data_IF_937274880863
#
_entry.id   IF_937274880863
#
_cell.length_a   1.000
_cell.length_b   1.000
_cell.length_c   1.000
_cell.angle_alpha   90.00
_cell.angle_beta   90.00
_cell.angle_gamma   90.00
#
_symmetry.space_group_name_H-M   'P 1'
#
loop_
_entity.id
_entity.type
_entity.pdbx_description
1 polymer ?
#
# COMPACT_ATOMS: atom_id res chain seq x y z
N UNK A 1 -19.23 3.60 -9.59
CA UNK A 1 -18.02 3.14 -8.73
C UNK A 1 -18.50 4.29 -7.52
N UNK A 2 -18.25 3.95 -6.35
CA UNK A 2 -18.83 5.04 -5.23
C UNK A 2 -17.38 6.02 -5.51
N UNK A 3 -18.03 7.51 -5.09
CA UNK A 3 -16.90 8.62 -5.62
C UNK A 3 -16.44 8.78 -3.71
N UNK A 4 -16.90 8.38 -2.44
CA UNK A 4 -16.37 8.51 -1.59
C UNK A 4 -14.84 7.83 -1.29
N UNK A 5 -14.25 9.27 -0.30
CA UNK A 5 -12.91 8.85 -0.50
C UNK A 5 -12.67 7.76 1.04
N UNK A 6 -11.71 6.62 0.48
CA UNK A 6 -11.36 5.55 1.42
C UNK A 6 -10.93 5.85 2.21
N UNK A 7 -11.06 4.74 3.18
CA UNK A 7 -10.50 4.74 4.95
C UNK A 7 -8.90 3.52 4.05
N UNK A 8 -8.09 4.08 4.61
CA UNK A 8 -6.55 2.93 4.25
C UNK A 8 -6.33 1.75 5.74
N UNK A 9 -5.39 1.24 4.98
CA UNK A 9 -5.05 0.20 5.68
C UNK A 9 -3.69 0.07 5.06
N UNK A 10 -2.97 0.17 6.73
CA UNK A 10 -1.57 -0.09 5.87
C UNK A 10 -1.07 -0.87 6.60
N UNK A 11 -0.67 -2.27 6.18
CA UNK A 11 -0.32 -3.53 7.56
C UNK A 11 1.13 -3.80 6.67
N UNK A 12 1.80 -4.43 8.07
CA UNK A 12 2.93 -4.69 7.91
C UNK A 12 4.64 -3.61 7.56
N UNK A 13 3.97 -2.42 7.32
CA UNK A 13 5.15 -1.60 6.64
C UNK A 13 6.22 -1.07 7.99
N UNK A 14 7.09 -2.01 8.76
CA UNK A 14 7.94 -1.32 10.03
C UNK A 14 8.95 -0.83 10.33
N UNK A 15 9.52 -1.33 9.17
CA UNK A 15 11.13 -0.36 8.89
C UNK A 15 10.77 0.71 7.79
N UNK A 16 12.49 1.53 7.74
CA UNK A 16 12.44 3.16 7.95
C UNK A 16 11.78 2.87 6.23
N UNK A 17 12.41 2.12 5.26
CA UNK A 17 11.86 2.01 3.79
C UNK A 17 10.53 1.93 3.87
N UNK A 18 10.08 0.91 4.52
CA UNK A 18 8.32 1.06 4.98
C UNK A 18 7.82 2.02 5.09
N UNK A 19 7.93 2.56 6.09
CA UNK A 19 7.46 3.79 6.80
C UNK A 19 7.52 5.00 5.52
N UNK A 20 8.10 5.05 4.98
CA UNK A 20 8.39 6.07 3.28
C UNK A 20 7.91 5.87 2.35
N UNK A 21 7.40 4.45 2.06
CA UNK A 21 6.64 4.11 1.29
C UNK A 21 5.30 3.83 1.52
N UNK A 22 4.94 3.54 3.09
CA UNK A 22 3.49 3.80 3.09
C UNK A 22 3.43 5.59 3.04
N UNK A 23 4.17 6.21 3.84
CA UNK A 23 3.90 7.78 3.42
C UNK A 23 3.31 8.29 1.88
N UNK A 24 4.61 7.49 0.96
CA UNK A 24 4.11 8.00 -0.01
C UNK A 24 2.77 7.51 -0.90
N UNK A 25 1.96 6.39 -0.25
CA UNK A 25 1.01 5.59 -0.57
C UNK A 25 -0.23 6.26 0.13
N UNK A 26 0.00 7.02 1.07
CA UNK A 26 -1.19 7.23 2.21
C UNK A 26 -1.70 8.80 1.54
N UNK A 27 -0.34 9.53 0.58
CA UNK A 27 -0.74 10.57 0.37
C UNK A 27 -1.16 10.89 -0.80
N UNK A 28 -1.42 9.62 -1.19
CA UNK A 28 -1.98 9.57 -3.23
C UNK A 28 -3.53 9.69 -2.70
N UNK A 29 -4.23 9.54 -1.58
CA UNK A 29 -5.46 9.82 -0.85
C UNK A 29 -5.64 11.20 -0.25
N UNK A 30 -6.59 11.25 -0.28
CA UNK A 30 -7.58 12.45 0.59
C UNK A 30 -8.16 11.92 1.84
N UNK A 31 -8.04 12.76 3.30
CA UNK A 31 -8.71 12.12 3.94
C UNK A 31 -10.01 11.60 4.13
N UNK A 32 -10.19 10.89 4.35
CA UNK A 32 -11.90 10.11 4.54
C UNK A 32 -12.60 10.48 5.96
N UNK A 33 -14.13 10.70 5.56
CA UNK A 33 -15.09 11.55 6.40
C UNK A 33 -14.79 9.83 7.47
N UNK A 34 -15.48 10.32 8.94
CA UNK A 34 -14.93 8.74 9.72
C UNK A 34 -16.93 7.68 9.60
N UNK A 35 -16.97 8.02 8.49
CA UNK A 35 -18.88 7.16 8.29
C UNK A 35 -18.57 6.81 6.83
N UNK A 36 -17.65 6.79 6.18
CA UNK A 36 -17.43 5.86 4.98
C UNK A 36 -17.07 4.54 5.21
N UNK A 37 -17.46 3.83 4.41
CA UNK A 37 -17.72 2.44 4.35
C UNK A 37 -16.41 1.70 3.28
N UNK A 38 -16.09 2.41 2.81
CA UNK A 38 -15.18 2.27 1.44
C UNK A 38 -13.09 2.06 2.10
N UNK A 39 -13.07 1.02 1.77
CA UNK A 39 -11.75 0.42 2.61
C UNK A 39 -10.17 0.34 1.47
N UNK A 40 -9.12 0.94 1.21
CA UNK A 40 -8.10 0.19 0.32
C UNK A 40 -7.25 -0.46 1.14
N UNK A 41 -7.00 -1.79 0.85
CA UNK A 41 -5.98 -2.18 1.94
C UNK A 41 -4.74 -2.73 1.31
N UNK A 42 -3.47 -1.92 1.76
CA UNK A 42 -2.02 -2.48 1.58
C UNK A 42 -1.60 -3.21 2.59
N UNK A 43 -1.40 -4.53 2.18
CA UNK A 43 -0.63 -5.47 3.44
C UNK A 43 0.63 -5.76 2.77
N UNK A 44 1.59 -5.82 3.25
CA UNK A 44 3.06 -6.54 2.92
C UNK A 44 3.37 -7.68 3.45
N UNK A 45 3.43 -8.48 2.54
CA UNK A 45 4.14 -9.97 3.12
C UNK A 45 5.24 -10.68 2.20
N UNK A 46 6.40 -10.50 2.49
CA UNK A 46 7.80 -10.59 2.46
C UNK A 46 7.90 -9.96 0.71
N UNK A 47 7.93 -8.44 1.40
CA UNK A 47 8.27 -7.36 0.08
C UNK A 47 7.28 -7.34 -0.98
N UNK A 48 6.46 -7.90 -0.98
CA UNK A 48 4.85 -7.86 -1.72
C UNK A 48 4.35 -7.17 -0.70
N UNK A 49 3.52 -6.24 -1.96
CA UNK A 49 2.46 -5.53 -1.22
C UNK A 49 1.18 -5.47 -2.06
N UNK A 50 0.21 -6.44 -1.06
CA UNK A 50 -0.93 -6.76 -1.83
C UNK A 50 -1.68 -5.46 -1.73
N UNK A 51 -2.54 -5.32 -2.69
CA UNK A 51 -3.72 -3.87 -2.72
C UNK A 51 -5.07 -4.56 -3.03
N UNK A 52 -5.94 -4.47 -2.17
CA UNK A 52 -7.16 -5.27 -2.12
C UNK A 52 -7.93 -3.18 -1.65
N UNK A 53 -9.24 -3.64 -2.48
CA UNK A 53 -10.34 -2.82 -2.39
C UNK A 53 -12.28 -3.14 -2.19
N UNK A 54 -11.93 -2.73 -1.15
CA UNK A 54 -13.25 -3.38 -0.44
C UNK A 54 -14.45 -2.60 -0.40
N UNK A 55 -15.49 -2.70 0.16
CA UNK A 55 -16.50 -1.82 1.00
C UNK A 55 -17.30 -2.70 2.31
N UNK A 56 -17.43 -2.29 3.13
CA UNK A 56 -17.83 -2.80 4.72
C UNK A 56 -19.33 -2.66 4.26
N UNK A 57 -20.01 -3.89 4.39
CA UNK A 57 -21.58 -3.77 4.92
C UNK A 57 -21.85 -4.30 6.33
N UNK A 58 -23.25 -3.88 6.58
CA UNK A 58 -23.16 -4.77 7.98
C UNK A 58 -24.69 -5.14 7.72
N UNK A 59 -24.73 -6.30 7.49
CA UNK A 59 -26.12 -6.79 6.52
C UNK A 59 -26.60 -7.59 7.78
N UNK A 60 -25.95 -8.07 9.36
CA UNK A 60 -26.47 -9.07 10.12
C UNK A 60 -26.17 -8.30 11.69
N UNK A 61 -26.44 -7.18 12.03
CA UNK A 61 -26.01 -6.41 13.16
C UNK A 61 -24.98 -5.59 13.74
N UNK A 62 -24.51 -5.14 14.86
CA UNK A 62 -23.77 -4.42 14.96
C UNK A 62 -22.37 -5.03 15.23
N UNK A 63 -22.02 -6.27 15.36
CA UNK A 63 -20.99 -6.90 15.28
C UNK A 63 -20.38 -7.84 13.86
N UNK A 64 -21.26 -8.07 13.41
CA UNK A 64 -20.91 -8.38 11.84
C UNK A 64 -20.83 -7.43 10.69
N UNK A 65 -19.31 -7.67 10.13
CA UNK A 65 -19.03 -6.68 9.10
C UNK A 65 -18.43 -7.90 7.92
N UNK A 66 -19.67 -7.26 7.11
CA UNK A 66 -19.01 -7.89 5.59
C UNK A 66 -18.12 -6.95 4.62
N UNK A 67 -17.26 -7.45 3.98
CA UNK A 67 -16.52 -6.72 3.22
C UNK A 67 -16.96 -7.72 1.49
N UNK A 68 -17.40 -6.63 1.05
CA UNK A 68 -17.43 -7.15 -0.68
C UNK A 68 -16.18 -6.79 -1.58
N UNK A 69 -15.68 -7.24 -2.22
CA UNK A 69 -14.53 -6.58 -3.32
C UNK A 69 -15.26 -5.75 -4.37
N UNK A 70 -14.56 -4.62 -4.69
CA UNK A 70 -15.47 -3.62 -5.62
C UNK A 70 -14.58 -3.21 -6.73
N UNK A 71 -13.17 -3.64 -6.48
CA UNK A 71 -11.60 -2.92 -7.17
C UNK A 71 -11.09 -4.02 -7.93
N UNK A 72 -10.00 -3.47 -8.41
CA UNK A 72 -8.80 -4.34 -8.99
C UNK A 72 -8.19 -4.85 -7.81
N UNK A 73 -7.49 -5.77 -7.89
CA UNK A 73 -6.62 -6.80 -6.81
C UNK A 73 -5.75 -6.90 -7.57
N UNK A 74 -4.46 -6.39 -6.78
CA UNK A 74 -3.26 -6.34 -7.50
C UNK A 74 -2.11 -6.77 -6.59
N UNK A 75 -0.32 -7.67 -7.23
CA UNK A 75 0.10 -7.53 -6.32
C UNK A 75 1.43 -6.54 -6.59
N UNK A 76 2.32 -5.36 -5.97
CA UNK A 76 3.33 -4.43 -6.32
C UNK A 76 4.54 -5.25 -5.55
N UNK A 77 5.65 -4.88 -6.07
CA UNK A 77 7.07 -5.27 -6.14
C UNK A 77 7.28 -3.79 -5.91
N UNK A 78 8.32 -3.13 -4.75
CA UNK A 78 9.46 -2.11 -4.85
C UNK A 78 10.11 -2.21 -5.67
N UNK A 79 10.72 -1.27 -6.78
CA UNK A 79 11.61 -1.65 -7.67
C UNK A 79 12.59 -0.87 -7.38
N UNK A 80 12.53 0.58 -7.48
CA UNK A 80 12.86 2.35 -7.18
C UNK A 80 12.36 3.44 -7.20
N UNK A 81 13.23 3.81 -6.45
CA UNK A 81 12.52 5.20 -5.05
C UNK A 81 13.29 5.95 -5.96
N UNK A 82 13.20 7.53 -7.07
CA UNK A 82 13.91 8.72 -7.21
C UNK A 82 13.36 9.52 -6.42
N UNK A 83 13.82 10.49 -6.22
CA UNK A 83 14.07 11.54 -5.16
C UNK A 83 13.93 12.74 -6.48
N UNK A 84 12.40 12.94 -7.12
CA UNK A 84 12.25 13.91 -8.33
C UNK A 84 10.96 13.68 -8.87
N UNK A 85 10.73 14.32 -9.90
CA UNK A 85 9.83 13.74 -10.53
C UNK A 85 9.68 12.93 -11.48
N UNK A 86 9.11 12.66 -12.20
CA UNK A 86 9.10 11.77 -13.58
C UNK A 86 9.78 12.04 -14.47
N UNK A 87 9.78 12.92 -14.87
CA UNK A 87 10.26 13.97 -16.09
C UNK A 87 11.75 14.09 -15.67
N UNK A 88 12.18 14.38 -14.53
CA UNK A 88 13.42 14.01 -14.17
C UNK A 88 14.24 13.05 -13.96
N UNK A 89 15.05 12.71 -15.43
CA UNK A 89 15.62 11.71 -15.72
C UNK A 89 16.77 11.28 -14.53
N UNK A 90 17.52 12.54 -14.55
CA UNK A 90 19.17 12.29 -13.97
C UNK A 90 18.75 12.47 -12.08
N UNK A 91 17.64 12.27 -11.60
CA UNK A 91 17.77 12.74 -10.36
C UNK A 91 18.61 11.39 -9.42
N UNK A 92 18.86 11.94 -8.22
CA UNK A 92 19.71 10.82 -7.41
C UNK A 92 18.23 9.64 -6.66
N UNK A 93 19.16 8.63 -6.48
CA UNK A 93 18.42 7.01 -5.93
C UNK A 93 18.18 6.95 -5.24
N UNK A 94 16.82 7.29 -4.27
CA UNK A 94 17.23 7.28 -2.70
C UNK A 94 16.77 5.66 -2.41
N UNK A 95 16.45 4.69 -2.99
CA UNK A 95 16.66 3.18 -3.17
C UNK A 95 16.37 2.58 -4.86
N UNK A 96 16.74 1.28 -4.55
CA UNK A 96 16.90 0.58 -5.64
C UNK A 96 16.67 -1.11 -5.32
N UNK A 97 16.17 -1.71 -5.77
CA UNK A 97 16.28 -2.97 -5.68
C UNK A 97 17.39 -3.91 -6.32
N UNK A 98 18.44 -4.22 -6.02
CA UNK A 98 19.74 -5.09 -6.74
C UNK A 98 19.61 -6.39 -6.81
N UNK A 99 19.00 -7.48 -7.88
CA UNK A 99 18.43 -8.49 -7.63
C UNK A 99 19.67 -9.30 -8.01
N UNK A 100 21.17 -8.78 -8.36
CA UNK A 100 22.18 -9.91 -8.56
C UNK A 100 23.19 -9.72 -7.23
N UNK A 101 22.73 -9.46 -6.34
CA UNK A 101 23.59 -9.88 -4.78
C UNK A 101 23.43 -11.50 -4.12
N UNK A 102 24.08 -11.87 -3.66
CA UNK A 102 23.96 -13.28 -2.95
C UNK A 102 22.77 -13.33 -1.83
N UNK A 103 22.48 -12.04 -1.22
CA UNK A 103 21.59 -11.72 -0.34
C UNK A 103 20.49 -11.19 -0.28
N UNK A 104 20.16 -10.72 -1.66
CA UNK A 104 19.12 -10.15 -2.29
C UNK A 104 17.94 -11.10 -1.84
N UNK A 105 17.81 -12.18 -2.03
CA UNK A 105 16.77 -13.03 -1.70
C UNK A 105 16.46 -13.05 -0.42
N UNK A 106 17.12 -13.34 0.60
CA UNK A 106 17.52 -13.59 2.21
C UNK A 106 17.03 -11.84 2.83
N UNK A 107 17.05 -10.93 2.23
CA UNK A 107 16.51 -9.46 2.81
C UNK A 107 15.29 -9.48 2.85
N UNK A 108 14.46 -8.51 3.71
CA UNK A 108 13.19 -7.96 3.53
C UNK A 108 13.58 -6.72 3.41
N UNK A 109 12.76 -5.93 2.86
CA UNK A 109 12.95 -4.10 3.14
C UNK A 109 12.09 -3.75 3.28
N UNK A 110 10.79 -4.19 3.55
CA UNK A 110 9.18 -3.17 4.04
C UNK A 110 8.87 -3.84 4.89
N UNK A 111 8.48 -5.12 5.37
CA UNK A 111 8.42 -5.92 6.68
C UNK A 111 9.21 -6.38 7.59
N UNK A 112 9.58 -6.91 9.00
CA UNK A 112 9.67 -7.40 9.66
C UNK A 112 9.52 -9.18 9.02
#
# INVERSE_FOLDING_TARGET
>A
MPQVYPHLILDNFMTKLGERIANILKHLFPMPKPDTKRINTFSNRSDYISFRHHTCGKHGGPKSIELEEIGPWFEMKLFKIKMGTLDQTETQDEWFSKRCMNTAKKQKFIGI
#
